data_IF_574403171890
#
_entry.id   IF_574403171890
#
_cell.length_a   1.000
_cell.length_b   1.000
_cell.length_c   1.000
_cell.angle_alpha   90.00
_cell.angle_beta   90.00
_cell.angle_gamma   90.00
#
_symmetry.space_group_name_H-M   'P 1'
#
loop_
_entity.id
_entity.type
_entity.pdbx_description
1 polymer ?
#
# COMPACT_ATOMS: atom_id res chain seq x y z
N UNK A 1 -16.76 29.25 15.13
CA UNK A 1 -18.22 28.03 15.59
C UNK A 1 -18.19 26.77 13.96
N UNK A 2 -18.07 27.15 12.79
CA UNK A 2 -18.03 26.43 11.34
C UNK A 2 -16.97 25.13 11.77
N UNK A 3 -15.75 25.14 11.58
CA UNK A 3 -15.33 24.06 11.40
C UNK A 3 -15.42 22.92 12.35
N UNK A 4 -16.12 23.00 13.65
CA UNK A 4 -17.20 21.95 14.20
C UNK A 4 -18.17 20.98 13.64
N UNK A 5 -18.78 21.99 13.03
CA UNK A 5 -20.22 21.08 11.99
C UNK A 5 -19.87 21.01 10.67
N UNK A 6 -18.62 20.66 9.74
CA UNK A 6 -18.17 20.42 8.69
C UNK A 6 -17.53 19.10 8.93
N UNK A 7 -16.74 18.81 9.96
CA UNK A 7 -16.16 17.46 10.58
C UNK A 7 -16.94 16.52 11.23
N UNK A 8 -18.10 17.24 11.89
CA UNK A 8 -19.44 16.21 12.08
C UNK A 8 -20.09 15.91 11.09
N UNK A 9 -20.19 16.16 9.80
CA UNK A 9 -20.58 16.39 8.81
C UNK A 9 -19.98 15.13 7.91
N UNK A 10 -18.56 15.17 7.39
CA UNK A 10 -17.46 14.28 7.13
C UNK A 10 -17.59 12.93 8.05
N UNK A 11 -17.53 13.17 8.84
CA UNK A 11 -17.66 11.50 9.86
C UNK A 11 -18.93 10.55 10.04
N UNK A 12 -19.77 11.46 9.54
CA UNK A 12 -21.24 11.40 9.29
C UNK A 12 -21.64 10.28 8.25
N UNK A 13 -20.74 11.08 6.73
CA UNK A 13 -21.00 10.59 5.83
C UNK A 13 -19.82 9.98 4.85
N UNK A 14 -18.93 10.21 5.10
CA UNK A 14 -17.30 9.75 4.53
C UNK A 14 -17.27 8.27 4.90
N UNK A 15 -17.70 7.82 6.14
CA UNK A 15 -16.98 6.52 6.51
C UNK A 15 -17.70 5.42 6.34
N UNK A 16 -17.13 4.47 5.79
CA UNK A 16 -18.34 3.51 5.07
C UNK A 16 -18.64 2.52 6.10
N UNK A 17 -19.57 1.73 5.43
CA UNK A 17 -20.70 1.13 6.94
C UNK A 17 -20.30 0.36 7.90
N UNK A 18 -18.81 -0.68 7.32
CA UNK A 18 -17.91 -1.43 8.30
C UNK A 18 -17.49 -0.77 9.23
N UNK A 19 -16.78 0.91 8.73
CA UNK A 19 -16.48 1.33 9.58
C UNK A 19 -17.04 2.23 10.95
N UNK A 20 -18.46 2.70 10.48
CA UNK A 20 -19.18 3.03 11.11
C UNK A 20 -20.24 1.85 12.13
N UNK A 21 -20.17 0.51 12.02
CA UNK A 21 -20.46 0.07 12.89
C UNK A 21 -19.41 -0.80 13.83
N UNK A 22 -18.46 -1.06 13.60
CA UNK A 22 -17.30 -1.51 14.33
C UNK A 22 -17.10 -0.17 15.62
N UNK A 23 -16.46 0.95 14.64
CA UNK A 23 -16.57 2.22 15.73
C UNK A 23 -17.31 3.33 15.81
N UNK A 24 -18.84 3.16 16.08
CA UNK A 24 -19.53 3.89 16.13
C UNK A 24 -19.60 5.55 16.91
N UNK A 25 -18.75 5.55 17.59
CA UNK A 25 -18.48 6.61 18.62
C UNK A 25 -16.97 7.54 18.14
N UNK A 26 -16.74 7.05 16.71
CA UNK A 26 -14.78 7.30 16.83
C UNK A 26 -14.77 8.40 16.38
N UNK A 27 -13.90 9.40 15.96
CA UNK A 27 -13.92 10.60 15.25
C UNK A 27 -12.80 10.26 14.15
N UNK A 28 -12.02 9.05 14.03
CA UNK A 28 -11.22 9.09 13.09
C UNK A 28 -12.27 9.00 11.99
N UNK A 29 -11.40 9.37 10.40
CA UNK A 29 -12.40 9.89 9.32
C UNK A 29 -11.31 8.31 8.64
N UNK A 30 -11.87 7.26 8.58
CA UNK A 30 -11.63 6.06 8.24
C UNK A 30 -12.49 5.54 6.64
N UNK A 31 -11.87 6.29 5.77
CA UNK A 31 -12.40 6.67 4.16
C UNK A 31 -12.22 5.41 3.52
N UNK A 32 -12.77 4.74 2.22
CA UNK A 32 -12.70 4.22 1.12
C UNK A 32 -11.04 4.53 0.07
N UNK A 33 -10.27 3.85 -0.14
CA UNK A 33 -9.35 4.07 -0.88
C UNK A 33 -9.22 4.75 -1.87
N UNK A 34 -10.83 5.04 -2.27
CA UNK A 34 -11.31 5.52 -3.43
C UNK A 34 -11.33 7.17 -3.56
N UNK A 35 -11.49 7.52 -1.95
CA UNK A 35 -11.52 8.96 -1.48
C UNK A 35 -9.93 9.72 -1.80
N UNK A 36 -8.76 8.52 -1.33
CA UNK A 36 -7.43 8.69 -0.91
C UNK A 36 -6.93 9.05 -2.94
N UNK A 37 -7.33 8.07 -3.66
CA UNK A 37 -6.86 8.22 -4.86
C UNK A 37 -7.59 9.28 -5.74
N UNK A 38 -8.61 9.91 -5.15
CA UNK A 38 -9.41 10.98 -6.37
C UNK A 38 -9.00 12.18 -5.54
N UNK A 39 -7.99 12.26 -4.67
CA UNK A 39 -7.35 13.32 -3.61
C UNK A 39 -6.47 13.54 -4.43
N UNK A 40 -5.55 12.59 -4.61
CA UNK A 40 -3.88 12.33 -5.44
C UNK A 40 -4.24 13.53 -7.07
N UNK A 41 -5.56 12.52 -7.82
CA UNK A 41 -5.67 12.97 -9.10
C UNK A 41 -5.98 14.45 -9.23
N UNK A 42 -6.72 14.87 -8.05
CA UNK A 42 -7.25 16.25 -8.13
C UNK A 42 -5.79 16.89 -7.65
N UNK A 43 -5.09 16.57 -7.13
CA UNK A 43 -4.29 17.62 -6.16
C UNK A 43 -3.22 17.25 -8.14
N UNK A 44 -3.20 16.80 -8.82
CA UNK A 44 -2.27 16.10 -9.91
C UNK A 44 -0.69 16.47 -9.35
N UNK A 45 -0.25 15.35 -10.42
CA UNK A 45 1.50 15.23 -10.08
C UNK A 45 1.71 14.63 -8.76
N UNK A 46 0.63 14.17 -7.82
CA UNK A 46 1.75 13.95 -6.01
C UNK A 46 1.00 12.26 -6.69
N UNK A 47 1.60 11.67 -5.41
CA UNK A 47 1.62 10.74 -4.59
C UNK A 47 1.11 10.28 -3.34
N UNK A 48 0.18 9.92 -2.52
CA UNK A 48 0.36 9.46 -1.24
C UNK A 48 1.32 7.87 -0.67
N UNK A 49 1.23 8.28 0.34
CA UNK A 49 2.14 6.32 0.99
C UNK A 49 0.95 5.96 1.67
N UNK A 50 1.19 4.79 0.82
CA UNK A 50 0.88 3.52 1.51
C UNK A 50 1.83 3.00 2.52
N UNK A 51 1.42 3.62 3.68
CA UNK A 51 2.29 2.98 5.16
C UNK A 51 2.20 1.42 5.51
N UNK A 52 3.37 0.57 5.81
CA UNK A 52 3.08 -0.27 6.13
C UNK A 52 3.39 -0.66 7.25
N UNK A 53 2.12 -0.88 7.83
CA UNK A 53 1.84 -0.97 9.56
C UNK A 53 2.31 -1.79 10.32
N UNK A 54 3.65 -2.69 10.33
CA UNK A 54 3.84 -3.95 10.84
C UNK A 54 3.80 -3.42 12.02
N UNK A 55 3.67 -1.93 13.15
CA UNK A 55 3.96 -2.28 14.58
C UNK A 55 3.70 -0.76 14.48
N UNK A 56 3.28 -1.07 16.06
CA UNK A 56 2.45 0.36 16.03
C UNK A 56 3.14 1.66 16.52
N UNK A 57 4.73 1.38 16.32
CA UNK A 57 5.73 3.20 16.22
C UNK A 57 5.11 3.42 14.16
N UNK A 58 5.51 2.82 13.59
CA UNK A 58 4.60 2.93 12.10
C UNK A 58 3.22 3.72 11.83
N UNK A 59 2.10 2.63 12.60
CA UNK A 59 1.42 3.18 12.63
C UNK A 59 1.42 4.68 12.79
N UNK A 60 1.93 5.08 14.35
CA UNK A 60 1.80 6.67 15.26
C UNK A 60 2.07 7.30 14.08
N UNK A 61 3.51 7.00 14.00
CA UNK A 61 4.29 8.27 13.28
C UNK A 61 4.00 8.64 11.63
N UNK A 62 3.68 7.99 10.95
CA UNK A 62 3.04 7.93 9.57
C UNK A 62 1.53 8.80 9.91
N UNK A 63 0.78 8.30 10.79
CA UNK A 63 -0.68 9.21 11.28
C UNK A 63 -0.07 10.78 11.60
N UNK A 64 0.82 10.70 12.52
CA UNK A 64 1.55 12.22 12.79
C UNK A 64 1.95 13.22 11.73
N UNK A 65 2.96 12.19 11.04
CA UNK A 65 3.13 12.98 9.37
C UNK A 65 2.28 13.28 8.65
N UNK A 66 1.30 12.55 8.58
CA UNK A 66 0.03 12.85 7.40
C UNK A 66 -0.74 14.13 7.71
N UNK A 67 -1.25 13.69 8.89
CA UNK A 67 -1.90 15.18 9.97
C UNK A 67 -0.87 16.65 9.78
N UNK A 68 0.25 16.71 10.34
CA UNK A 68 1.43 17.36 9.55
C UNK A 68 1.38 18.37 8.55
N UNK A 69 1.16 17.36 7.20
CA UNK A 69 1.21 17.45 5.92
C UNK A 69 -0.04 17.99 5.48
N UNK A 70 -1.07 17.65 6.13
CA UNK A 70 -2.72 17.51 5.43
C UNK A 70 -2.98 16.91 4.76
N UNK A 71 -2.29 15.79 4.50
CA UNK A 71 -1.67 14.52 3.59
C UNK A 71 -2.94 13.36 3.78
N UNK A 72 -3.48 12.97 2.55
CA UNK A 72 -4.31 11.41 2.55
C UNK A 72 -3.30 10.66 2.99
N UNK A 73 -3.61 9.62 3.37
CA UNK A 73 -2.49 8.35 4.12
C UNK A 73 -3.39 7.02 4.01
N UNK A 74 -2.46 6.31 3.31
CA UNK A 74 -3.12 4.83 3.58
C UNK A 74 -2.05 4.02 4.43
N UNK A 75 -2.75 3.14 5.89
CA UNK A 75 -1.87 2.49 6.22
C UNK A 75 -2.37 1.10 5.77
N UNK A 76 -0.93 -0.28 5.31
CA UNK A 76 -1.69 -1.19 4.82
C UNK A 76 -0.66 -2.44 5.89
N UNK A 77 -0.84 -3.36 5.76
CA UNK A 77 -0.12 -4.46 5.51
C UNK A 77 -0.23 -5.63 4.51
N UNK A 78 0.82 -6.36 4.49
CA UNK A 78 0.50 -7.51 3.30
C UNK A 78 0.34 -8.65 3.93
N UNK A 79 -0.54 -9.53 3.05
CA UNK A 79 -1.10 -10.97 3.79
C UNK A 79 0.49 -11.76 4.05
N UNK A 80 1.47 -12.01 3.55
CA UNK A 80 2.19 -12.70 3.95
C UNK A 80 3.34 -12.01 5.66
N UNK A 81 2.96 -10.83 5.73
CA UNK A 81 3.12 -10.18 6.86
C UNK A 81 2.72 -10.45 7.95
N UNK A 82 0.78 -10.46 7.95
CA UNK A 82 0.00 -10.75 8.92
C UNK A 82 0.84 -12.30 9.35
N UNK A 83 1.28 -12.96 9.14
CA UNK A 83 2.03 -13.95 10.11
C UNK A 83 2.90 -13.66 11.10
N UNK A 84 3.77 -12.39 10.98
CA UNK A 84 5.16 -12.60 11.66
C UNK A 84 4.66 -10.77 11.85
N UNK A 85 3.81 -9.89 11.72
CA UNK A 85 3.42 -8.98 12.44
C UNK A 85 2.59 -8.81 13.58
N UNK A 86 2.41 -8.20 14.63
CA UNK A 86 1.52 -7.96 15.20
C UNK A 86 0.34 -7.51 14.79
N UNK A 87 0.34 -6.97 13.65
CA UNK A 87 -0.67 -6.17 12.91
C UNK A 87 -0.94 -6.94 11.83
N UNK A 88 -2.29 -6.97 11.66
CA UNK A 88 -2.65 -7.72 10.84
C UNK A 88 -3.91 -7.25 10.24
N UNK A 89 -4.93 -7.96 9.15
CA UNK A 89 -6.16 -7.66 8.58
C UNK A 89 -6.87 -7.80 9.42
N UNK A 90 -7.50 -8.13 10.31
CA UNK A 90 -8.08 -8.37 11.35
C UNK A 90 -7.72 -7.55 12.28
N UNK A 91 -7.02 -6.39 12.77
CA UNK A 91 -7.02 -5.81 14.02
C UNK A 91 -6.19 -4.04 14.00
N UNK A 92 -5.75 -4.31 12.09
CA UNK A 92 -4.92 -3.02 11.82
C UNK A 92 -5.95 -1.63 11.79
N UNK A 93 -7.30 -2.06 11.51
CA UNK A 93 -8.59 -0.97 11.54
C UNK A 93 -8.88 -0.23 13.24
N UNK A 94 -8.59 -1.53 14.04
CA UNK A 94 -8.60 -1.00 15.63
C UNK A 94 -7.22 0.04 16.13
N UNK A 95 -6.13 -0.52 15.57
CA UNK A 95 -4.99 0.21 15.94
C UNK A 95 -4.77 1.64 14.94
N UNK A 96 -5.60 1.81 13.87
CA UNK A 96 -5.51 3.27 13.07
C UNK A 96 -6.55 3.70 13.71
N UNK A 97 -7.80 3.39 14.20
CA UNK A 97 -8.50 4.42 14.89
C UNK A 97 -8.10 4.56 16.56
N UNK A 98 -7.69 3.87 17.46
CA UNK A 98 -7.38 4.19 18.58
C UNK A 98 -6.56 5.16 18.25
N UNK A 99 -5.40 5.05 17.74
CA UNK A 99 -4.75 6.50 17.55
C UNK A 99 -5.21 7.57 16.88
N UNK A 100 -5.67 7.19 15.77
CA UNK A 100 -6.72 8.62 15.41
C UNK A 100 -7.17 9.09 16.24
N UNK A 101 -8.08 8.47 17.21
CA UNK A 101 -8.74 9.57 18.49
C UNK A 101 -7.79 9.43 19.47
N UNK A 102 -7.08 8.90 19.88
CA UNK A 102 -5.88 9.58 20.54
C UNK A 102 -4.98 11.03 20.52
N UNK A 103 -4.88 10.88 19.32
CA UNK A 103 -3.66 11.61 18.56
C UNK A 103 -4.53 13.06 18.48
N UNK A 104 -5.97 12.96 18.00
CA UNK A 104 -6.60 13.78 17.42
C UNK A 104 -6.68 13.70 15.98
N UNK A 105 -6.62 12.74 15.38
CA UNK A 105 -5.87 12.53 13.98
C UNK A 105 -7.49 13.45 13.22
N UNK A 106 -7.83 14.06 11.96
CA UNK A 106 -8.65 14.41 11.11
C UNK A 106 -7.97 14.63 9.75
N UNK A 107 -7.11 14.01 8.89
CA UNK A 107 -7.56 13.48 8.04
C UNK A 107 -8.00 12.32 7.68
N UNK A 108 -8.70 12.45 6.14
CA UNK A 108 -9.17 10.99 5.71
C UNK A 108 -7.71 9.86 5.75
N UNK A 109 -8.58 8.79 6.20
CA UNK A 109 -7.24 7.60 6.05
C UNK A 109 -8.20 6.33 5.60
N UNK A 110 -7.55 5.59 5.10
CA UNK A 110 -7.83 4.33 4.04
C UNK A 110 -7.07 3.16 4.81
N UNK A 111 -7.85 2.10 4.93
CA UNK A 111 -7.20 0.48 5.44
C UNK A 111 -7.03 0.03 4.16
N UNK A 112 -5.93 -0.61 3.79
CA UNK A 112 -5.29 -1.22 2.67
C UNK A 112 -5.45 -2.23 3.41
N UNK A 113 -5.69 -3.56 2.50
CA UNK A 113 -5.29 -4.83 2.45
C UNK A 113 -3.82 -4.94 1.23
N UNK A 114 -2.40 -5.30 1.61
CA UNK A 114 -1.73 -5.08 0.60
C UNK A 114 -1.09 -6.74 0.12
N UNK A 115 -0.97 -6.77 -1.17
CA UNK A 115 -0.42 -7.61 -1.46
C UNK A 115 -1.32 -8.97 -1.07
N UNK A 116 -3.30 -8.94 -1.94
CA UNK A 116 -3.35 -9.89 -1.46
C UNK A 116 -3.25 -11.03 -2.36
N UNK A 117 -2.35 -12.01 -2.21
CA UNK A 117 -1.95 -13.40 -3.05
C UNK A 117 -2.91 -13.73 -3.23
N UNK A 118 -2.70 -14.30 -4.71
CA UNK A 118 -3.64 -15.36 -5.31
C UNK A 118 -2.57 -16.01 -5.99
N UNK A 119 -1.70 -17.33 -5.63
CA UNK A 119 -0.60 -17.72 -6.33
C UNK A 119 -1.39 -19.10 -7.29
N UNK A 120 -2.54 -19.43 -6.86
CA UNK A 120 -3.21 -20.70 -7.70
C UNK A 120 -4.48 -20.84 -7.69
N UNK A 121 -5.63 -22.19 -8.39
CA UNK A 121 -7.03 -21.39 -8.02
C UNK A 121 -7.11 -22.17 -6.85
N UNK A 122 -6.74 -23.03 -6.23
CA UNK A 122 -6.78 -23.17 -5.03
C UNK A 122 -7.05 -22.10 -3.92
N UNK A 123 -6.29 -21.18 -4.01
CA UNK A 123 -6.07 -19.80 -3.11
C UNK A 123 -7.57 -18.98 -3.21
N UNK A 124 -8.53 -18.89 -4.15
CA UNK A 124 -9.61 -18.65 -4.59
C UNK A 124 -10.79 -18.56 -3.66
N UNK A 125 -10.56 -20.13 -3.44
CA UNK A 125 -11.85 -20.35 -2.67
C UNK A 125 -11.73 -19.98 -1.21
N UNK A 126 -10.62 -20.12 -0.72
CA UNK A 126 -10.09 -19.12 0.69
C UNK A 126 -10.45 -17.92 0.61
N UNK A 127 -9.82 -17.15 -0.08
CA UNK A 127 -10.11 -15.72 -0.64
C UNK A 127 -11.59 -15.40 -0.55
N UNK A 128 -12.54 -16.04 -1.44
CA UNK A 128 -13.91 -15.84 -1.09
C UNK A 128 -14.42 -15.78 0.26
N UNK A 129 -13.85 -16.66 1.15
CA UNK A 129 -14.30 -16.74 2.36
C UNK A 129 -13.64 -15.85 3.58
N UNK A 130 -12.62 -15.58 3.03
CA UNK A 130 -11.70 -14.68 4.36
C UNK A 130 -11.95 -12.75 3.19
N UNK A 131 -12.07 -12.88 2.22
CA UNK A 131 -11.98 -10.89 1.82
C UNK A 131 -13.64 -10.48 2.48
N UNK A 132 -14.61 -11.09 2.36
CA UNK A 132 -15.55 -10.72 3.13
C UNK A 132 -15.22 -10.43 4.86
N UNK A 133 -14.74 -11.24 5.44
CA UNK A 133 -14.71 -11.17 6.53
C UNK A 133 -13.75 -9.77 7.13
N UNK A 134 -12.43 -10.02 6.39
CA UNK A 134 -11.60 -8.88 6.34
C UNK A 134 -12.26 -7.63 6.15
N UNK A 135 -13.02 -7.27 5.06
CA UNK A 135 -13.66 -5.88 5.41
C UNK A 135 -14.56 -5.85 6.09
N UNK A 136 -15.00 -7.02 6.50
CA UNK A 136 -16.17 -6.66 8.24
C UNK A 136 -15.28 -6.66 9.74
N UNK A 137 -13.96 -6.48 9.76
CA UNK A 137 -13.05 -6.22 10.23
C UNK A 137 -12.71 -5.14 9.96
N UNK A 138 -12.64 -4.05 9.28
CA UNK A 138 -12.82 -2.61 9.10
C UNK A 138 -11.40 -2.34 7.82
N UNK A 139 -11.13 -3.18 6.91
CA UNK A 139 -10.39 -2.96 5.73
C UNK A 139 -11.58 -2.63 4.74
N UNK A 140 -11.11 -1.17 3.94
CA UNK A 140 -11.35 -0.46 3.27
C UNK A 140 -11.27 -0.69 1.81
N UNK A 141 -9.48 -1.32 1.39
CA UNK A 141 -9.35 -1.11 0.15
C UNK A 141 -8.39 -2.14 -0.20
N UNK A 142 -8.57 -3.23 -1.33
CA UNK A 142 -7.74 -4.11 -1.60
C UNK A 142 -6.79 -4.33 -2.55
N UNK A 143 -5.87 -4.63 -2.55
CA UNK A 143 -4.74 -5.24 -3.44
C UNK A 143 -5.39 -6.45 -4.09
N UNK A 144 -5.90 -6.64 -4.52
CA UNK A 144 -6.10 -8.10 -5.76
C UNK A 144 -5.03 -8.83 -6.43
N UNK A 145 -3.88 -9.43 -5.99
CA UNK A 145 -2.89 -9.77 -6.88
C UNK A 145 -3.00 -11.43 -7.00
N UNK A 146 -2.94 -10.97 -8.16
CA UNK A 146 -3.40 -12.63 -8.91
C UNK A 146 -2.08 -12.62 -9.94
N UNK A 147 -1.08 -12.08 -9.84
CA UNK A 147 0.01 -11.89 -11.18
C UNK A 147 1.08 -12.69 -10.94
N UNK A 148 1.09 -13.82 -10.17
CA UNK A 148 2.24 -14.74 -10.16
C UNK A 148 1.16 -15.70 -10.85
N UNK A 149 0.07 -15.97 -11.57
CA UNK A 149 -0.92 -16.77 -12.49
C UNK A 149 -0.63 -16.22 -13.93
N UNK A 150 -0.88 -16.65 -14.73
CA UNK A 150 -1.26 -16.80 -16.28
C UNK A 150 -1.72 -15.64 -16.27
N UNK A 151 -1.91 -14.61 -17.28
CA UNK A 151 -2.40 -13.32 -17.47
C UNK A 151 -4.19 -13.35 -17.43
N UNK A 152 -4.71 -14.82 -18.31
CA UNK A 152 -5.76 -15.37 -17.90
C UNK A 152 -6.14 -15.48 -16.94
N UNK A 153 -5.62 -16.72 -16.04
CA UNK A 153 -6.07 -16.46 -14.78
C UNK A 153 -6.09 -15.46 -13.70
N UNK A 154 -4.94 -14.68 -13.87
CA UNK A 154 -4.75 -13.16 -13.33
C UNK A 154 -5.67 -12.45 -13.10
N UNK A 155 -6.55 -12.10 -14.10
CA UNK A 155 -7.75 -11.40 -14.90
C UNK A 155 -9.26 -12.12 -14.45
N UNK A 156 -9.49 -13.69 -14.55
CA UNK A 156 -10.51 -14.03 -14.41
C UNK A 156 -10.48 -14.47 -12.81
N UNK A 157 -9.08 -14.63 -12.11
CA UNK A 157 -9.66 -14.42 -10.46
C UNK A 157 -9.81 -12.64 -9.95
N UNK A 158 -9.52 -12.14 -10.63
CA UNK A 158 -9.97 -10.58 -10.36
C UNK A 158 -11.20 -10.36 -10.78
N UNK A 159 -12.12 -10.91 -11.41
CA UNK A 159 -13.32 -10.84 -12.05
C UNK A 159 -14.40 -11.68 -10.95
N UNK A 160 -14.03 -13.12 -10.74
CA UNK A 160 -14.49 -13.97 -9.62
C UNK A 160 -14.83 -13.30 -8.36
N UNK A 161 -13.40 -12.48 -7.71
CA UNK A 161 -13.40 -12.25 -6.15
C UNK A 161 -14.20 -11.22 -6.36
N UNK A 162 -14.10 -10.07 -7.22
CA UNK A 162 -14.92 -8.92 -6.99
C UNK A 162 -16.07 -8.55 -6.50
N UNK A 163 -16.63 -9.85 -6.77
CA UNK A 163 -17.81 -10.20 -6.13
C UNK A 163 -17.86 -10.05 -4.56
N UNK A 164 -16.69 -10.01 -4.01
CA UNK A 164 -16.74 -10.66 -2.65
C UNK A 164 -16.29 -9.14 -2.70
N UNK A 165 -15.67 -8.38 -2.99
CA UNK A 165 -15.58 -6.76 -2.63
C UNK A 165 -16.44 -5.78 -2.82
N UNK A 166 -16.65 -4.62 -1.35
CA UNK A 166 -17.83 -3.92 -1.52
C UNK A 166 -17.34 -3.03 -2.48
N UNK A 167 -18.67 -2.46 -3.81
CA UNK A 167 -18.47 -1.70 -4.48
C UNK A 167 -17.70 -0.37 -4.13
N UNK A 168 -17.98 0.14 -3.10
CA UNK A 168 -17.49 1.36 -2.62
C UNK A 168 -15.83 1.70 -2.01
N UNK A 169 -15.56 0.05 -1.82
CA UNK A 169 -14.07 0.10 -1.43
C UNK A 169 -13.06 0.31 -2.38
N UNK A 170 -11.57 0.68 -2.48
CA UNK A 170 -10.15 0.77 -2.97
C UNK A 170 -9.91 -0.43 -3.75
N UNK A 171 -9.90 -0.69 -5.20
CA UNK A 171 -9.64 -2.01 -5.60
C UNK A 171 -8.49 -1.27 -6.07
N UNK A 172 -7.02 -2.32 -6.04
CA UNK A 172 -5.76 -2.47 -6.26
C UNK A 172 -5.80 -4.07 -7.45
N UNK A 173 -4.81 -3.84 -8.66
CA UNK A 173 -4.58 -4.73 -9.29
C UNK A 173 -3.49 -5.20 -9.80
N UNK A 174 -2.74 -6.02 -10.32
CA UNK A 174 -1.47 -6.22 -10.42
C UNK A 174 -0.95 -6.55 -11.56
N UNK A 175 -0.26 -6.98 -12.31
CA UNK A 175 0.61 -7.49 -13.53
C UNK A 175 2.04 -7.90 -13.22
N UNK A 176 2.88 -8.53 -13.60
CA UNK A 176 4.14 -8.69 -14.00
C UNK A 176 5.00 -9.72 -13.18
N UNK A 177 4.35 -10.06 -11.51
CA UNK A 177 5.33 -10.87 -10.86
C UNK A 177 5.63 -12.61 -11.20
N UNK A 178 4.58 -13.14 -12.10
CA UNK A 178 4.97 -14.05 -12.78
C UNK A 178 6.11 -14.53 -13.58
N UNK A 179 6.49 -12.66 -14.09
CA UNK A 179 8.06 -12.94 -14.86
C UNK A 179 9.23 -12.90 -13.98
N UNK A 180 8.94 -12.71 -12.50
CA UNK A 180 9.96 -12.27 -11.75
C UNK A 180 11.04 -11.13 -11.85
N UNK A 181 11.83 -11.50 -11.22
CA UNK A 181 13.13 -10.16 -11.03
C UNK A 181 13.72 -9.61 -12.43
N UNK A 182 13.45 -10.67 -13.48
CA UNK A 182 14.07 -10.40 -15.12
C UNK A 182 12.87 -9.61 -16.09
N UNK A 183 11.80 -10.32 -15.65
CA UNK A 183 10.56 -9.71 -16.88
C UNK A 183 9.90 -8.46 -16.27
N UNK A 184 9.56 -7.43 -16.79
CA UNK A 184 9.20 -6.51 -17.04
C UNK A 184 8.04 -6.62 -17.59
N UNK A 185 6.38 -5.86 -16.87
CA UNK A 185 5.21 -5.76 -17.27
C UNK A 185 5.33 -4.68 -18.51
N UNK A 186 4.11 -5.29 -19.56
CA UNK A 186 4.13 -4.32 -21.20
C UNK A 186 2.73 -3.60 -20.98
N UNK A 187 2.82 -2.71 -22.39
CA UNK A 187 1.46 -2.16 -22.46
C UNK A 187 0.55 -3.18 -22.65
N UNK A 188 1.04 -4.45 -23.33
CA UNK A 188 -0.42 -5.69 -23.68
C UNK A 188 -0.79 -6.21 -22.45
N UNK A 189 0.02 -6.54 -21.45
CA UNK A 189 0.06 -7.30 -20.18
C UNK A 189 -1.38 -6.58 -19.51
N UNK A 190 -1.03 -5.08 -18.87
CA UNK A 190 -1.36 -4.23 -18.47
C UNK A 190 -3.06 -3.75 -18.97
N UNK A 191 -2.42 -3.55 -20.33
CA UNK A 191 -4.33 -3.47 -21.47
C UNK A 191 -5.22 -4.57 -21.14
N UNK A 192 -4.43 -5.83 -21.25
CA UNK A 192 -5.40 -6.97 -21.01
C UNK A 192 -6.05 -7.06 -20.03
N UNK A 193 -5.16 -6.93 -18.47
CA UNK A 193 -5.69 -6.92 -17.29
C UNK A 193 -7.06 -5.98 -17.56
N UNK A 194 -6.63 -4.88 -17.33
CA UNK A 194 -7.73 -3.36 -17.38
C UNK A 194 -9.24 -3.69 -18.28
N UNK A 195 -8.46 -3.70 -19.40
CA UNK A 195 -9.58 -4.17 -20.36
C UNK A 195 -10.78 -5.12 -20.15
N UNK A 196 -10.42 -6.30 -19.34
CA UNK A 196 -10.82 -7.28 -19.01
C UNK A 196 -11.79 -7.41 -17.85
N UNK A 197 -10.95 -6.04 -17.09
CA UNK A 197 -12.27 -6.02 -16.22
C UNK A 197 -13.22 -4.60 -16.37
N UNK A 198 -12.75 -3.74 -16.61
CA UNK A 198 -13.64 -2.69 -17.77
C UNK A 198 -14.84 -3.91 -18.19
N UNK A 199 -14.64 -4.55 -19.16
CA UNK A 199 -15.45 -5.25 -20.18
C UNK A 199 -17.08 -5.84 -18.84
N UNK A 200 -16.23 -6.20 -17.88
CA UNK A 200 -17.00 -6.77 -16.45
C UNK A 200 -17.74 -6.07 -15.63
N UNK A 201 -17.71 -4.51 -16.30
CA UNK A 201 -18.16 -3.32 -15.55
C UNK A 201 -17.18 -3.58 -14.07
N UNK A 202 -15.86 -3.70 -14.36
CA UNK A 202 -14.96 -3.49 -12.84
C UNK A 202 -14.00 -2.71 -12.65
N UNK A 203 -13.83 -1.39 -12.16
CA UNK A 203 -12.99 -0.19 -12.11
C UNK A 203 -12.14 -0.45 -11.27
N UNK A 204 -10.52 -0.98 -11.86
CA UNK A 204 -9.74 -0.97 -10.72
C UNK A 204 -9.19 0.50 -10.64
N UNK A 205 -9.11 0.81 -9.41
CA UNK A 205 -9.25 2.92 -8.57
C UNK A 205 -6.70 2.70 -9.08
N UNK A 206 -6.37 1.16 -8.71
CA UNK A 206 -4.76 1.16 -9.17
C UNK A 206 -4.46 -0.07 -9.92
N UNK A 207 -3.40 0.27 -10.46
CA UNK A 207 -2.89 -0.89 -11.23
C UNK A 207 -0.91 -1.02 -10.66
N UNK A 208 -0.56 -1.68 -10.33
CA UNK A 208 0.72 -2.74 -10.03
C UNK A 208 1.46 -3.25 -11.52
N UNK A 209 2.74 -2.57 -11.26
CA UNK A 209 3.42 -3.37 -12.61
C UNK A 209 4.89 -3.90 -12.03
N UNK A 210 5.23 -4.60 -12.49
CA UNK A 210 6.70 -5.00 -12.46
C UNK A 210 7.37 -4.23 -13.24
N UNK A 211 7.58 -2.73 -12.55
CA UNK A 211 8.73 -2.07 -13.49
C UNK A 211 10.39 -1.89 -12.84
N UNK A 212 10.74 -3.20 -12.40
CA UNK A 212 11.94 -3.42 -12.13
C UNK A 212 12.47 -2.80 -10.50
N UNK A 213 11.58 -2.21 -9.70
CA UNK A 213 11.93 -2.33 -8.54
C UNK A 213 11.35 -3.91 -7.60
N UNK A 214 12.49 -3.64 -6.97
CA UNK A 214 12.56 -5.00 -6.22
C UNK A 214 11.90 -4.71 -4.77
N UNK A 215 11.25 -5.73 -4.01
CA UNK A 215 11.01 -5.51 -2.30
C UNK A 215 12.24 -5.47 -1.39
N UNK A 216 12.08 -4.61 -0.22
CA UNK A 216 13.52 -4.95 0.37
C UNK A 216 14.50 -3.71 0.04
N UNK A 217 15.53 -4.27 0.59
CA UNK A 217 17.01 -3.63 -0.08
C UNK A 217 17.23 -4.20 -1.82
N UNK A 218 17.67 -2.75 -1.92
CA UNK A 218 18.16 -2.62 -3.74
C UNK A 218 19.35 -3.10 -3.92
N UNK A 219 19.28 -4.21 -4.43
CA UNK A 219 20.69 -5.18 -4.79
C UNK A 219 20.64 -5.52 -6.40
N UNK A 220 20.01 -5.21 -7.51
CA UNK A 220 19.76 -5.69 -8.88
C UNK A 220 20.56 -4.50 -9.86
N UNK A 221 20.90 -3.67 -9.36
CA UNK A 221 21.02 -2.23 -10.11
C UNK A 221 19.83 -1.60 -11.42
N UNK A 222 19.25 -2.59 -11.80
CA UNK A 222 18.24 -1.80 -12.55
C UNK A 222 16.79 -0.81 -12.14
N UNK A 223 16.59 -0.73 -11.17
CA UNK A 223 15.75 0.27 -10.12
C UNK A 223 14.83 0.69 -11.39
N UNK A 224 13.80 1.67 -10.69
CA UNK A 224 12.77 1.85 -11.41
C UNK A 224 12.46 2.42 -12.68
N UNK A 225 12.16 1.62 -13.89
CA UNK A 225 11.90 1.88 -14.89
C UNK A 225 10.73 3.25 -15.25
N UNK A 226 10.91 4.24 -15.16
CA UNK A 226 9.95 5.41 -14.82
C UNK A 226 9.49 5.60 -16.74
N UNK A 227 10.18 5.18 -17.56
CA UNK A 227 9.47 5.52 -19.22
C UNK A 227 8.49 4.39 -19.59
N UNK A 228 8.78 3.28 -19.21
CA UNK A 228 7.96 2.06 -19.44
C UNK A 228 6.77 3.02 -18.42
N UNK A 229 7.03 3.05 -17.00
CA UNK A 229 5.79 3.06 -16.35
C UNK A 229 5.22 3.84 -17.01
N UNK A 230 5.42 5.41 -17.44
CA UNK A 230 4.66 6.19 -17.96
C UNK A 230 4.17 5.67 -19.77
N UNK A 231 4.22 4.94 -20.12
CA UNK A 231 3.98 4.38 -21.39
C UNK A 231 2.75 3.66 -20.95
N UNK A 232 2.94 2.67 -20.07
CA UNK A 232 1.80 1.96 -19.60
C UNK A 232 0.55 2.65 -19.16
N UNK A 233 1.09 3.91 -18.51
CA UNK A 233 -0.12 4.35 -17.77
C UNK A 233 -0.53 5.34 -18.94
N UNK A 234 0.04 5.78 -19.76
CA UNK A 234 -0.24 6.63 -21.06
C UNK A 234 -1.58 5.71 -21.77
N UNK A 235 -1.49 4.31 -22.17
CA UNK A 235 -2.26 3.67 -22.75
C UNK A 235 -3.24 3.34 -21.88
N UNK A 236 -3.52 3.15 -20.31
CA UNK A 236 -4.20 3.01 -20.11
C UNK A 236 -5.06 4.13 -18.78
N UNK A 237 -5.19 5.41 -19.73
CA UNK A 237 -5.68 6.81 -19.52
C UNK A 237 -7.49 6.56 -19.85
N UNK A 238 -7.96 6.00 -20.98
CA UNK A 238 -9.20 5.72 -21.45
C UNK A 238 -9.78 5.27 -19.79
N UNK A 239 -9.08 4.32 -19.03
CA UNK A 239 -10.11 3.81 -18.15
C UNK A 239 -10.06 4.41 -17.08
N UNK A 240 -8.90 5.27 -16.66
CA UNK A 240 -8.66 6.29 -15.66
C UNK A 240 -7.93 5.22 -14.17
N UNK A 241 -7.66 4.60 -14.65
CA UNK A 241 -6.53 3.82 -13.39
C UNK A 241 -5.43 4.79 -13.44
N UNK A 242 -5.10 4.51 -11.75
CA UNK A 242 -3.90 5.02 -11.74
C UNK A 242 -3.23 4.15 -11.47
N UNK A 243 -1.50 4.71 -11.54
CA UNK A 243 -0.42 3.64 -11.08
C UNK A 243 -0.48 3.70 -9.24
N UNK A 244 0.16 2.16 -8.80
CA UNK A 244 0.80 2.21 -7.57
C UNK A 244 2.07 1.52 -7.91
N UNK A 245 3.13 2.41 -7.46
CA UNK A 245 4.63 1.98 -7.00
C UNK A 245 4.33 1.13 -5.85
N UNK A 246 5.00 -0.52 -5.98
CA UNK A 246 5.35 -0.98 -4.69
C UNK A 246 7.15 -1.26 -4.73
N UNK A 247 8.00 -1.82 -4.20
CA UNK A 247 9.29 -1.64 -3.56
C UNK A 247 9.63 0.02 -3.90
N UNK A 248 9.01 0.66 -3.00
CA UNK A 248 9.31 2.01 -3.36
C UNK A 248 10.72 2.32 -2.26
N UNK A 249 11.17 1.35 -1.19
CA UNK A 249 12.14 1.38 -0.37
C UNK A 249 13.30 0.95 -1.10
N UNK A 250 13.94 1.33 -1.24
CA UNK A 250 15.38 0.75 -1.60
C UNK A 250 15.65 1.57 -3.54
N UNK A 251 14.43 3.13 -3.27
CA UNK A 251 14.86 3.43 -4.53
C UNK A 251 15.46 5.01 -4.51
N UNK A 252 15.75 5.85 -5.39
CA UNK A 252 16.54 7.40 -5.00
C UNK A 252 15.32 8.25 -4.97
N UNK A 253 15.03 9.16 -3.91
CA UNK A 253 13.89 10.37 -3.93
C UNK A 253 14.17 10.66 -5.55
N UNK A 254 15.12 11.39 -6.39
CA UNK A 254 14.61 11.66 -8.02
C UNK A 254 14.68 11.06 -8.48
N UNK A 255 14.24 9.41 -8.60
CA UNK A 255 13.35 8.63 -9.52
C UNK A 255 12.24 8.64 -8.85
N UNK A 256 11.79 8.46 -7.68
CA UNK A 256 10.76 9.03 -7.35
C UNK A 256 10.01 10.10 -7.47
N UNK A 257 10.27 11.10 -7.46
CA UNK A 257 10.20 12.66 -8.41
C UNK A 257 9.60 11.86 -9.15
N UNK A 258 10.36 11.13 -10.38
CA UNK A 258 10.31 11.46 -11.79
C UNK A 258 8.87 10.69 -12.19
N UNK A 259 8.85 9.42 -11.11
CA UNK A 259 7.32 8.70 -11.48
C UNK A 259 6.14 10.08 -10.73
N UNK A 260 6.16 10.32 -9.45
CA UNK A 260 5.21 11.72 -9.44
C UNK A 260 5.08 12.08 -10.08
N UNK A 261 5.69 12.64 -11.02
CA UNK A 261 5.79 14.09 -12.37
C UNK A 261 5.53 13.57 -13.82
N UNK A 262 6.24 12.22 -13.92
CA UNK A 262 5.71 12.01 -15.16
C UNK A 262 4.97 10.82 -15.80
N UNK A 263 4.79 10.37 -14.51
CA UNK A 263 3.42 9.33 -14.47
C UNK A 263 1.81 9.91 -14.57
N UNK A 264 1.17 8.79 -14.38
CA UNK A 264 -0.10 8.61 -13.14
C UNK A 264 -0.19 7.81 -12.37
N UNK A 265 0.71 7.64 -11.30
CA UNK A 265 0.93 7.16 -10.00
C UNK A 265 0.63 8.08 -9.35
N UNK A 266 0.04 7.32 -7.95
CA UNK A 266 -0.79 7.98 -6.80
C UNK A 266 -0.64 7.27 -5.28
N UNK A 267 -0.41 6.33 -5.58
CA UNK A 267 0.05 5.30 -4.49
C UNK A 267 1.48 4.99 -4.60
N UNK A 268 2.31 5.09 -3.18
CA UNK A 268 3.59 3.93 -3.24
C UNK A 268 3.76 3.50 -1.79
N UNK A 269 3.91 2.10 -2.12
CA UNK A 269 4.01 1.32 -0.74
C UNK A 269 5.18 1.47 -0.32
N UNK A 270 5.53 1.78 1.15
CA UNK A 270 6.85 1.90 1.91
C UNK A 270 6.32 0.85 3.19
N UNK A 271 7.71 0.14 3.60
CA UNK A 271 7.57 -1.01 4.54
C UNK A 271 8.92 -1.15 5.28
N UNK A 272 9.94 -1.29 4.44
CA UNK A 272 11.08 -1.71 5.64
C UNK A 272 11.89 -0.33 5.73
N UNK A 273 12.19 0.87 5.04
CA UNK A 273 12.46 1.98 5.68
C UNK A 273 11.51 2.11 7.07
N UNK A 274 10.07 1.90 6.89
CA UNK A 274 9.59 2.44 8.27
C UNK A 274 9.54 1.65 9.45
N UNK A 275 9.98 0.66 9.20
CA UNK A 275 10.46 -0.31 10.78
C UNK A 275 11.80 0.10 10.91
N UNK A 276 13.05 0.21 10.04
CA UNK A 276 14.38 0.38 10.49
C UNK A 276 14.82 1.95 11.06
N UNK A 277 13.84 3.07 9.97
CA UNK A 277 13.85 4.11 10.86
C UNK A 277 13.38 4.11 12.08
N UNK A 278 12.05 3.41 12.93
CA UNK A 278 11.62 3.23 14.03
C UNK A 278 12.49 2.82 14.67
N UNK A 279 13.47 2.06 14.54
CA UNK A 279 14.71 1.28 15.23
C UNK A 279 15.30 2.10 15.46
N UNK A 280 15.55 3.55 15.10
CA UNK A 280 17.12 4.24 14.76
C UNK A 280 18.18 3.63 14.09
N UNK A 281 17.81 3.05 12.38
CA UNK A 281 18.82 2.58 11.94
C UNK A 281 19.19 3.53 10.77
N UNK A 282 20.23 4.01 10.74
CA UNK A 282 20.57 4.70 9.16
C UNK A 282 19.86 4.26 8.11
N UNK A 283 19.48 5.33 7.57
CA UNK A 283 18.69 5.04 6.19
C UNK A 283 19.32 5.94 5.46
N UNK A 284 19.62 5.43 4.07
CA UNK A 284 20.04 6.45 3.27
C UNK A 284 18.54 7.17 2.22
N UNK A 285 19.33 8.10 1.62
CA UNK A 285 18.22 8.29 0.66
C UNK A 285 17.63 8.09 -0.31
N UNK A 286 17.82 5.89 -0.19
CA UNK A 286 17.12 5.47 -1.38
C UNK A 286 16.29 5.05 -0.36
N UNK A 287 15.94 4.60 1.22
CA UNK A 287 15.74 4.44 2.01
C UNK A 287 15.98 3.02 2.41
N UNK A 288 16.84 2.78 1.95
CA UNK A 288 17.64 1.71 2.47
C UNK A 288 18.50 1.77 3.56
N UNK A 289 18.49 0.51 4.65
CA UNK A 289 19.02 0.93 6.15
C UNK A 289 20.76 0.28 5.63
N UNK A 290 21.10 1.36 5.88
CA UNK A 290 22.95 1.11 6.15
C UNK A 290 23.08 -0.18 6.64
N UNK A 291 24.15 -0.95 5.91
CA UNK A 291 24.93 -1.75 6.39
C UNK A 291 26.79 -1.69 6.86
N UNK A 292 27.09 -2.17 8.19
CA UNK A 292 28.80 -1.97 7.53
C UNK A 292 29.63 -2.87 6.87
N UNK A 293 30.93 -2.92 6.93
CA UNK A 293 31.70 -4.05 6.23
C UNK A 293 31.31 -5.77 6.39
N UNK A 294 31.07 -5.71 7.62
CA UNK A 294 30.27 -7.28 7.86
C UNK A 294 29.32 -7.69 7.58
N UNK A 295 28.20 -6.34 6.80
CA UNK A 295 26.51 -6.69 6.95
C UNK A 295 25.74 -6.26 7.77
N UNK A 296 26.27 -5.46 8.82
CA UNK A 296 25.63 -5.56 9.86
C UNK A 296 24.90 -3.75 9.71
N UNK A 297 23.77 -3.92 10.42
CA UNK A 297 22.94 -2.62 10.19
C UNK A 297 23.69 -1.82 11.11
N UNK A 298 23.57 -0.32 10.69
CA UNK A 298 24.26 0.91 11.13
C UNK A 298 23.16 1.73 12.41
N UNK A 299 23.21 1.12 13.71
CA UNK A 299 22.60 1.84 14.05
C UNK A 299 23.17 3.02 14.45
N UNK A 300 22.37 4.36 14.70
CA UNK A 300 22.49 5.88 14.98
C UNK A 300 22.46 5.61 16.59
N UNK A 301 23.17 6.36 17.12
CA UNK A 301 23.42 6.65 18.63
C UNK A 301 22.42 7.37 19.03
N UNK A 302 21.78 6.63 20.45
CA UNK A 302 20.72 8.20 20.71
C UNK A 302 19.43 7.91 19.93
N UNK A 303 19.27 7.40 18.82
CA UNK A 303 17.90 7.43 17.67
C UNK A 303 17.19 6.06 18.25
N UNK A 304 15.63 6.04 17.28
CA UNK A 304 14.88 5.06 17.94
C UNK A 304 14.87 4.12 19.26
N UNK A 305 15.32 2.77 19.30
CA UNK A 305 14.71 1.76 20.30
C UNK A 305 16.49 2.16 21.22
N UNK A 306 16.12 1.89 22.74
CA UNK A 306 17.81 1.75 23.54
C UNK A 306 18.73 1.03 22.46
N UNK A 307 19.95 1.40 22.89
CA UNK A 307 20.88 0.51 22.39
C UNK A 307 21.08 -1.03 23.52
N UNK A 308 20.59 -1.07 24.40
CA UNK A 308 20.23 -2.54 25.53
C UNK A 308 19.54 -3.50 23.74
N UNK A 309 18.23 -2.99 23.86
CA UNK A 309 17.11 -3.42 23.03
C UNK A 309 18.05 -3.70 21.53
N UNK A 310 18.21 -2.87 21.31
CA UNK A 310 19.39 -3.24 19.79
C UNK A 310 20.05 -4.62 19.84
N UNK A 311 20.84 -4.55 20.67
CA UNK A 311 21.50 -5.83 21.29
C UNK A 311 20.75 -7.10 21.59
N UNK A 312 19.95 -6.80 22.28
CA UNK A 312 18.87 -7.57 22.17
C UNK A 312 18.15 -8.74 21.32
N UNK A 313 18.11 -7.63 20.46
CA UNK A 313 17.17 -8.03 18.73
C UNK A 313 18.40 -8.73 17.82
N UNK A 314 19.78 -7.88 18.02
CA UNK A 314 20.45 -8.77 17.20
C UNK A 314 20.90 -10.23 17.66
N UNK A 315 21.19 -10.12 18.98
CA UNK A 315 21.37 -11.70 19.79
C UNK A 315 20.42 -12.76 19.77
N UNK A 316 19.09 -11.75 19.35
CA UNK A 316 17.60 -13.09 19.10
C UNK A 316 17.73 -13.15 17.42
N UNK A 317 17.95 -11.82 16.54
CA UNK A 317 18.51 -12.56 15.21
C UNK A 317 18.96 -13.71 14.54
N UNK A 318 20.30 -13.77 15.41
CA UNK A 318 21.32 -14.04 14.89
C UNK A 318 21.15 -16.15 15.91
N UNK A 319 20.38 -16.08 16.68
CA UNK A 319 20.09 -17.36 17.60
C UNK A 319 19.30 -17.98 16.54
N UNK A 320 18.22 -17.18 15.54
CA UNK A 320 17.17 -17.89 14.90
C UNK A 320 17.85 -17.61 13.45
N UNK A 321 19.22 -17.30 12.47
CA UNK A 321 19.56 -17.48 11.77
C UNK A 321 18.85 -16.32 10.80
N UNK A 322 17.97 -15.16 11.41
CA UNK A 322 17.68 -13.97 10.75
C UNK A 322 18.60 -12.84 10.17
N UNK A 323 18.48 -12.68 9.26
CA UNK A 323 19.74 -11.93 8.46
C UNK A 323 19.33 -10.96 7.85
N UNK A 324 20.06 -9.61 6.93
CA UNK A 324 19.03 -8.78 6.47
C UNK A 324 17.64 -8.16 6.30
N UNK A 325 17.08 -8.79 5.35
CA UNK A 325 15.74 -7.76 5.24
C UNK A 325 14.66 -8.91 5.50
N UNK A 326 15.30 -10.19 6.21
CA UNK A 326 14.43 -10.91 7.31
C UNK A 326 14.31 -10.62 8.62
N UNK A 327 15.43 -9.39 9.29
CA UNK A 327 15.05 -8.80 10.15
C UNK A 327 13.30 -7.80 10.01
N UNK A 328 12.28 -7.96 9.59
CA UNK A 328 10.91 -8.13 9.28
C UNK A 328 10.18 -8.95 10.38
N UNK A 329 10.71 -10.15 10.19
CA UNK A 329 10.09 -11.10 11.28
C UNK A 329 10.73 -10.79 12.89
N UNK A 330 11.39 -9.84 12.62
CA UNK A 330 11.41 -9.33 14.29
C UNK A 330 10.71 -8.56 15.20
N UNK A 331 9.20 -8.04 13.98
CA UNK A 331 8.48 -7.36 14.92
C UNK A 331 7.38 -8.12 15.60
N UNK A 332 6.90 -9.32 15.56
CA UNK A 332 6.42 -10.25 16.25
C UNK A 332 7.21 -10.41 17.86
N UNK A 333 8.19 -10.50 17.53
CA UNK A 333 9.16 -11.31 18.92
C UNK A 333 9.09 -10.09 19.76
N UNK A 334 9.15 -8.68 19.15
CA UNK A 334 9.78 -7.55 19.91
C UNK A 334 8.67 -6.41 20.11
N UNK A 335 7.36 -6.71 19.28
CA UNK A 335 6.65 -5.60 19.25
C UNK A 335 6.17 -4.97 21.48
N UNK A 336 6.16 -6.50 21.92
CA UNK A 336 5.70 -5.80 23.21
C UNK A 336 7.35 -5.33 24.13
N UNK A 337 8.67 -5.94 23.96
CA UNK A 337 9.76 -5.34 24.29
C UNK A 337 9.52 -4.00 24.10
N UNK A 338 9.51 -3.65 22.98
CA UNK A 338 9.55 -2.37 22.45
C UNK A 338 8.80 -1.39 22.79
N UNK A 339 7.03 -1.90 23.04
CA UNK A 339 6.86 -1.17 23.50
C UNK A 339 6.60 -1.02 25.36
N UNK A 340 7.09 -1.87 25.54
CA UNK A 340 7.60 -1.67 27.41
C UNK A 340 8.79 -0.63 27.73
N UNK A 341 9.42 -0.17 26.65
CA UNK A 341 10.49 0.65 26.75
C UNK A 341 9.89 2.47 27.44
N UNK A 342 10.80 3.15 27.91
CA UNK A 342 10.18 4.34 28.64
C UNK A 342 9.40 5.39 27.79
N UNK A 343 8.79 5.98 27.79
CA UNK A 343 8.15 6.94 26.52
C UNK A 343 8.91 7.40 25.80
N UNK A 344 9.87 8.61 26.49
CA UNK A 344 10.54 9.11 26.16
C UNK A 344 11.52 8.20 24.58
N UNK A 345 11.90 7.15 24.68
CA UNK A 345 12.48 6.18 23.68
C UNK A 345 11.49 5.67 23.24
N UNK A 346 10.01 5.53 23.38
CA UNK A 346 8.81 5.40 22.27
C UNK A 346 8.70 6.56 21.36
N UNK A 347 8.36 7.44 22.02
CA UNK A 347 8.00 8.45 21.30
C UNK A 347 9.23 9.19 20.33
N UNK A 348 10.71 8.53 21.40
CA UNK A 348 11.65 9.00 19.69
C UNK A 348 11.76 8.32 18.36
N UNK A 349 10.72 6.39 18.87
CA UNK A 349 10.71 5.70 18.07
C UNK A 349 9.71 6.29 16.68
N UNK A 350 8.96 6.73 17.29
CA UNK A 350 7.33 7.53 16.78
C UNK A 350 8.08 8.75 15.92
N UNK A 351 8.73 9.24 16.27
CA UNK A 351 9.29 11.03 15.56
C UNK A 351 10.44 10.02 14.52
N UNK A 352 10.90 9.18 14.74
CA UNK A 352 12.04 8.78 13.48
C UNK A 352 10.65 8.65 12.24
N UNK A 353 9.72 7.93 12.41
CA UNK A 353 8.76 7.43 11.73
C UNK A 353 8.39 8.99 10.68
N UNK A 354 7.71 9.92 12.11
CA UNK A 354 6.52 10.85 11.29
C UNK A 354 7.64 11.55 10.60
N UNK A 355 9.06 12.03 10.62
CA UNK A 355 10.00 12.66 10.24
C UNK A 355 10.39 12.28 8.89
N UNK A 356 10.35 10.93 8.55
CA UNK A 356 10.72 10.27 7.13
C UNK A 356 9.62 10.05 6.63
N UNK A 357 8.16 9.94 7.04
CA UNK A 357 7.08 9.77 6.41
C UNK A 357 6.45 11.41 5.95
N UNK A 358 7.16 12.26 7.26
CA UNK A 358 6.69 13.63 6.61
C UNK A 358 7.27 14.48 5.44
N UNK A 359 8.68 14.19 5.28
CA UNK A 359 9.13 14.28 4.12
C UNK A 359 9.09 13.65 2.98
N UNK A 360 8.71 12.63 2.82
CA UNK A 360 8.42 11.68 1.64
C UNK A 360 6.99 12.65 0.89
N UNK A 361 5.98 12.82 2.04
CA UNK A 361 4.64 13.54 1.40
C UNK A 361 4.88 14.87 1.05
N UNK A 362 5.51 15.42 1.64
CA UNK A 362 5.79 16.84 1.18
C UNK A 362 6.84 17.08 0.57
N UNK A 363 7.72 17.13 0.72
CA UNK A 363 9.19 17.00 -0.20
C UNK A 363 9.52 16.16 -1.24
N UNK A 364 8.65 14.46 -1.51
CA UNK A 364 8.98 14.24 -2.68
C UNK A 364 7.81 13.59 -3.03
N UNK A 365 6.94 13.48 -2.66
CA UNK A 365 5.50 13.30 -3.33
C UNK A 365 4.51 13.99 -3.60
N UNK A 366 4.91 15.14 -3.41
CA UNK A 366 3.76 16.68 -3.22
C UNK A 366 2.18 16.26 -2.39
N UNK A 367 2.12 15.58 -1.48
CA UNK A 367 0.99 15.31 -1.17
C UNK A 367 0.51 16.49 0.33
N UNK A 368 0.71 16.81 0.32
CA UNK A 368 0.21 18.37 0.89
C UNK A 368 -0.46 18.62 1.01
N UNK A 369 -1.57 18.95 1.31
CA UNK A 369 -2.99 19.51 1.32
C UNK A 369 -4.03 18.81 0.45
N UNK A 370 -3.94 16.93 0.19
CA UNK A 370 -4.68 16.33 -0.26
C UNK A 370 -5.71 15.61 0.64
N UNK A 371 -5.42 16.11 2.07
CA UNK A 371 -6.60 15.49 2.83
C UNK A 371 -7.66 16.76 2.88
N UNK A 372 -7.26 17.67 2.56
CA UNK A 372 -8.50 18.98 2.58
C UNK A 372 -8.99 18.81 0.90
N UNK A 373 -8.50 18.30 0.10
CA UNK A 373 -9.24 17.90 -1.17
C UNK A 373 -10.02 16.59 -1.24
N UNK A 374 -9.58 15.63 -0.03
CA UNK A 374 -10.46 13.90 -0.12
C UNK A 374 -11.53 14.99 0.67
N UNK A 375 -11.60 14.85 1.90
CA UNK A 375 -12.98 16.23 2.64
C UNK A 375 -13.85 17.04 1.73
N UNK A 376 -12.97 17.91 0.85
CA UNK A 376 -13.96 18.26 -0.25
C UNK A 376 -14.90 17.46 -1.13
N UNK A 377 -13.87 16.25 -1.21
CA UNK A 377 -14.78 15.25 -2.15
C UNK A 377 -15.59 14.55 -1.53
N UNK A 378 -15.90 14.19 -0.49
CA UNK A 378 -16.54 13.38 0.16
C UNK A 378 -17.67 14.37 0.27
N UNK A 379 -17.70 15.66 0.90
CA UNK A 379 -19.01 17.09 1.26
C UNK A 379 -19.31 17.07 -0.02
N UNK A 380 -19.01 17.24 -1.24
CA UNK A 380 -19.72 17.58 -2.73
C UNK A 380 -20.24 16.10 -2.96
N UNK A 381 -19.69 14.67 -2.66
CA UNK A 381 -20.40 13.29 -3.37
C UNK A 381 -21.89 13.33 -2.16
N UNK A 382 -21.65 13.61 -0.93
CA UNK A 382 -22.40 13.61 0.30
C UNK A 382 -22.46 12.14 0.68
N UNK A 383 -21.44 11.67 0.47
CA UNK A 383 -21.27 9.82 0.81
C UNK A 383 -20.21 9.53 1.16
N UNK A 384 -19.83 8.36 1.45
CA UNK A 384 -18.56 7.72 1.79
C UNK A 384 -18.40 6.81 0.29
N UNK A 385 -19.35 6.43 -0.71
CA UNK A 385 -19.05 6.21 -1.49
C UNK A 385 -18.63 7.09 -3.24
N UNK A 386 -18.23 7.20 -3.59
CA UNK A 386 -17.72 8.06 -4.42
C UNK A 386 -17.61 7.42 -5.79
N UNK A 387 -18.00 6.35 -6.20
CA UNK A 387 -18.32 5.63 -7.38
C UNK A 387 -17.13 5.51 -8.47
N UNK A 388 -17.04 4.52 -9.44
CA UNK A 388 -16.08 4.62 -10.45
C UNK A 388 -15.72 5.96 -10.89
N UNK A 389 -14.00 5.69 -10.79
CA UNK A 389 -13.29 7.19 -11.98
C UNK A 389 -13.89 6.95 -13.44
N UNK A 390 -13.85 5.36 -14.11
CA UNK A 390 -14.01 5.44 -15.01
C UNK A 390 -15.62 5.16 -15.39
N UNK A 391 -16.09 4.55 -16.77
CA UNK A 391 -17.25 4.03 -17.17
C UNK A 391 -16.85 2.96 -17.82
N UNK A 392 -17.63 1.87 -18.43
CA UNK A 392 -17.89 0.82 -19.31
C UNK A 392 -17.51 0.89 -20.54
N UNK A 393 -16.33 0.45 -21.13
CA UNK A 393 -16.09 1.11 -22.55
C UNK A 393 -15.88 -0.43 -23.21
N UNK A 394 -15.64 -1.11 -23.32
CA UNK A 394 -15.92 -2.77 -23.81
C UNK A 394 -16.91 -3.28 -23.43
N UNK A 395 -16.92 -4.35 -24.50
CA UNK A 395 -18.31 -4.81 -24.87
C UNK A 395 -17.86 -6.27 -23.96
N UNK A 396 -18.76 -7.04 -22.88
CA UNK A 396 -18.54 -8.36 -22.48
C UNK A 396 -18.67 -9.18 -23.10
N UNK A 397 -19.40 -9.22 -24.16
CA UNK A 397 -19.49 -10.08 -25.80
C UNK A 397 -17.70 -10.33 -26.08
N UNK A 398 -16.88 -9.70 -26.24
CA UNK A 398 -15.59 -9.78 -26.28
C UNK A 398 -14.86 -10.49 -25.33
N UNK A 399 -15.53 -10.26 -24.12
CA UNK A 399 -13.91 -10.87 -22.83
C UNK A 399 -15.44 -12.31 -21.90
N UNK A 400 -15.54 -13.06 -23.25
CA UNK A 400 -15.96 -14.49 -22.40
C UNK A 400 -15.13 -14.98 -21.61
N UNK A 401 -15.00 -15.92 -21.11
CA UNK A 401 -13.68 -16.76 -20.58
C UNK A 401 -13.44 -17.16 -21.62
N UNK A 402 -13.52 -18.41 -23.01
CA UNK A 402 -12.82 -18.68 -23.83
C UNK A 402 -12.21 -17.36 -24.48
N UNK A 403 -12.84 -16.43 -24.41
CA UNK A 403 -12.35 -15.47 -25.39
C UNK A 403 -10.71 -14.81 -24.32
N UNK A 404 -10.66 -14.59 -23.17
CA UNK A 404 -10.23 -14.32 -22.43
C UNK A 404 -8.61 -15.45 -22.52
N UNK A 405 -8.98 -16.59 -22.39
CA UNK A 405 -8.01 -17.61 -22.10
C UNK A 405 -7.59 -17.61 -23.66
N UNK A 406 -8.19 -17.13 -25.00
CA UNK A 406 -7.57 -17.86 -26.37
C UNK A 406 -6.56 -16.23 -26.46
N UNK A 407 -7.31 -15.01 -26.11
CA UNK A 407 -6.34 -13.58 -26.05
C UNK A 407 -5.33 -13.98 -25.24
N UNK A 408 -4.67 -14.00 -24.06
CA UNK A 408 -3.94 -14.11 -22.97
C UNK A 408 -2.58 -15.04 -24.38
N UNK A 409 -2.94 -16.38 -24.80
CA UNK A 409 -2.14 -16.39 -25.44
C UNK A 409 -1.40 -16.10 -26.73
N UNK A 410 -1.63 -15.14 -26.87
CA UNK A 410 -1.15 -13.82 -27.90
C UNK A 410 -0.46 -13.08 -27.21
N UNK A 411 -0.15 -12.85 -25.95
CA UNK A 411 0.47 -11.81 -25.29
C UNK A 411 2.24 -12.52 -25.56
N UNK A 412 2.88 -11.58 -25.33
CA UNK A 412 4.19 -11.92 -25.26
C UNK A 412 4.70 -13.23 -23.90
N UNK A 413 5.80 -13.94 -24.73
CA UNK A 413 5.62 -15.25 -23.77
C UNK A 413 6.89 -14.84 -22.82
N UNK A 414 7.69 -14.19 -22.78
CA UNK A 414 9.13 -14.28 -22.45
C UNK A 414 8.68 -14.41 -20.31
N UNK A 415 8.60 -15.12 -19.99
CA UNK A 415 7.92 -15.39 -18.27
C UNK A 415 8.99 -15.31 -17.32
N UNK A 416 9.92 -14.99 -18.18
CA UNK A 416 11.52 -15.28 -17.29
C UNK A 416 11.98 -16.37 -16.61
N UNK A 417 12.79 -17.11 -15.85
CA UNK A 417 13.16 -17.95 -15.08
C UNK A 417 11.90 -18.43 -13.91
N UNK A 418 11.77 -19.39 -13.70
CA UNK A 418 11.01 -20.10 -12.17
C UNK A 418 11.89 -18.87 -10.99
N UNK A 419 11.19 -18.30 -10.12
CA UNK A 419 11.54 -17.84 -9.32
C UNK A 419 11.10 -18.52 -7.86
N UNK A 420 11.38 -17.87 -6.96
CA UNK A 420 11.07 -18.13 -5.65
C UNK A 420 9.99 -16.89 -4.88
N UNK A 421 8.69 -16.89 -5.06
CA UNK A 421 7.98 -15.83 -4.68
C UNK A 421 7.83 -15.76 -3.43
N UNK A 422 8.53 -15.59 -2.48
CA UNK A 422 7.77 -15.57 -1.16
C UNK A 422 8.30 -14.69 -0.19
N UNK A 423 8.60 -13.11 -0.78
CA UNK A 423 8.83 -12.28 0.06
C UNK A 423 7.57 -11.10 0.11
#
# INVERSE_FOLDING_TARGET
MGMNTDFEKLIAIGRPPNITRLFPHSRALIVSGKVVDLAMVAKGKAMTIAANGRNSFVIRGALQAAQRADAVLLIEIAKSESTYCPINFFNIALYVDSVCNELGITIPVAIHADHYGIKSEEDISYAKMEIPSMFGAGITSIAVDASHMEDDKNLLANIELNEFIPSWAGLETEVGEIKGNQGLSTVDDASFLIKGLNAHGIFADWIALNNGSSHGLEASGQGIQVELTAEIHKALEPYCVSGAQHGTSGNNSDKLRAITGTTNTTKANVATALQMVSWGLEVNDYGNALQDANGDFIKAEGQGMSGEMWERMTAYADEHSIKGGNYKKLNLPFEIHLRAQDEKIRDRMVKGVEEFVYNMLVNVFNAEGTATLAKEAILKADSYDLGPKGRKIEDVADWTREKIIARAKTLDVDKGPDGDFDD
#
